data_IF_681681334845
#
_entry.id   IF_681681334845
#
_cell.length_a   1.000
_cell.length_b   1.000
_cell.length_c   1.000
_cell.angle_alpha   90.00
_cell.angle_beta   90.00
_cell.angle_gamma   90.00
#
_symmetry.space_group_name_H-M   'P 1'
#
loop_
_entity.id
_entity.type
_entity.pdbx_description
1 polymer ?
#
# COMPACT_ATOMS: atom_id res chain seq x y z
N UNK A 1 -5.76 -7.22 -9.78
CA UNK A 1 -4.13 -6.40 -10.11
C UNK A 1 -3.99 -6.07 -11.31
N UNK A 2 -3.60 -5.34 -12.23
CA UNK A 2 -3.10 -5.10 -13.40
C UNK A 2 -1.43 -4.98 -13.47
N UNK A 3 -1.73 -6.27 -14.44
CA UNK A 3 0.02 -6.68 -14.34
C UNK A 3 0.54 -5.27 -15.36
N UNK A 4 2.31 -5.39 -14.98
CA UNK A 4 2.96 -4.10 -15.71
C UNK A 4 3.23 -3.97 -16.96
N UNK A 5 2.47 -4.94 -17.61
CA UNK A 5 2.92 -5.34 -18.91
C UNK A 5 1.29 -4.85 -19.54
N UNK A 6 -0.15 -4.15 -18.67
CA UNK A 6 -1.06 -4.01 -19.32
C UNK A 6 -2.06 -5.35 -20.00
N UNK A 7 -1.22 -6.31 -20.05
CA UNK A 7 -1.62 -7.87 -20.84
C UNK A 7 -1.92 -8.64 -19.91
N UNK A 8 -3.63 -9.39 -20.14
CA UNK A 8 -4.02 -9.95 -19.72
C UNK A 8 -3.51 -11.37 -18.57
N UNK A 9 -3.55 -11.40 -17.67
CA UNK A 9 -3.02 -13.00 -17.12
C UNK A 9 -3.33 -14.02 -18.06
N UNK A 10 -4.60 -14.63 -18.28
CA UNK A 10 -4.60 -14.98 -19.28
C UNK A 10 -4.13 -15.62 -20.72
N UNK A 11 -3.98 -14.01 -21.14
CA UNK A 11 -2.93 -14.46 -22.92
C UNK A 11 -1.42 -14.55 -22.12
N UNK A 12 -1.00 -13.86 -21.30
CA UNK A 12 0.27 -14.50 -20.82
C UNK A 12 0.37 -15.90 -20.66
N UNK A 13 -0.41 -16.38 -20.16
CA UNK A 13 -0.71 -18.30 -20.44
C UNK A 13 -0.64 -18.87 -20.97
N UNK A 14 -2.03 -18.54 -21.92
CA UNK A 14 -2.26 -18.53 -23.77
C UNK A 14 -0.93 -18.58 -24.30
N UNK A 15 -0.24 -17.68 -24.60
CA UNK A 15 0.99 -17.48 -24.76
C UNK A 15 2.52 -18.68 -24.25
N UNK A 16 2.68 -18.20 -23.39
CA UNK A 16 3.37 -19.57 -22.79
C UNK A 16 3.36 -20.74 -22.92
N UNK A 17 2.01 -21.22 -22.74
CA UNK A 17 1.04 -22.61 -23.71
C UNK A 17 1.93 -23.08 -25.08
N UNK A 18 1.48 -22.00 -25.75
CA UNK A 18 1.85 -21.99 -27.50
C UNK A 18 2.79 -21.80 -27.33
N UNK A 19 4.28 -21.45 -26.55
CA UNK A 19 5.54 -21.50 -26.74
C UNK A 19 6.09 -22.81 -26.69
N UNK A 20 5.79 -23.18 -25.10
CA UNK A 20 6.57 -24.33 -24.79
C UNK A 20 5.42 -25.49 -24.62
N UNK A 21 4.72 -25.36 -25.10
CA UNK A 21 3.20 -27.15 -24.98
C UNK A 21 3.47 -27.48 -23.90
N UNK A 22 3.51 -28.87 -23.90
CA UNK A 22 3.62 -29.46 -22.68
C UNK A 22 4.76 -29.01 -21.42
N UNK A 23 6.05 -28.65 -22.07
CA UNK A 23 7.28 -27.97 -20.77
C UNK A 23 6.48 -26.52 -20.83
N UNK A 24 5.18 -26.27 -20.95
CA UNK A 24 5.17 -25.05 -20.61
C UNK A 24 4.92 -24.86 -18.68
N UNK A 25 5.56 -24.26 -17.95
CA UNK A 25 5.33 -24.55 -16.42
C UNK A 25 4.38 -24.43 -16.14
N UNK A 26 3.55 -25.47 -15.60
CA UNK A 26 2.54 -25.82 -14.89
C UNK A 26 2.46 -24.69 -13.97
N UNK A 27 0.94 -23.67 -13.20
CA UNK A 27 1.09 -23.05 -12.61
C UNK A 27 1.16 -23.69 -11.21
N UNK A 28 2.34 -23.60 -10.81
CA UNK A 28 2.34 -24.21 -9.20
C UNK A 28 1.31 -23.29 -8.30
N UNK A 29 0.31 -23.97 -7.97
CA UNK A 29 0.03 -23.21 -6.36
C UNK A 29 1.18 -22.33 -5.73
N UNK A 30 0.74 -21.78 -5.48
CA UNK A 30 2.25 -20.69 -4.31
C UNK A 30 2.02 -21.58 -3.22
N UNK A 31 2.91 -22.85 -3.12
CA UNK A 31 2.52 -23.17 -1.50
C UNK A 31 3.19 -22.32 -0.40
N UNK A 32 2.13 -22.51 0.58
CA UNK A 32 1.96 -21.56 1.57
C UNK A 32 3.77 -21.89 2.38
N UNK A 33 4.58 -21.08 2.39
CA UNK A 33 5.67 -21.22 2.84
C UNK A 33 5.54 -21.49 4.48
N UNK A 34 6.22 -22.90 4.89
CA UNK A 34 5.91 -23.65 5.69
C UNK A 34 6.51 -22.40 7.50
N UNK A 35 7.09 -21.53 6.98
CA UNK A 35 7.82 -21.11 8.19
C UNK A 35 7.06 -19.56 7.76
N UNK A 36 5.87 -19.28 7.43
CA UNK A 36 4.54 -18.02 6.91
C UNK A 36 3.50 -17.75 7.29
N UNK A 37 3.30 -17.99 8.74
CA UNK A 37 2.00 -18.10 9.59
C UNK A 37 1.40 -16.99 8.56
N UNK A 38 0.63 -16.93 7.59
CA UNK A 38 -0.60 -15.91 7.11
C UNK A 38 -1.21 -15.38 8.11
N UNK A 39 -0.86 -14.49 8.59
CA UNK A 39 -1.75 -13.57 9.20
C UNK A 39 -3.08 -12.86 8.50
N UNK A 40 -3.86 -13.84 8.27
CA UNK A 40 -5.16 -13.70 7.61
C UNK A 40 -5.56 -12.41 7.31
N UNK A 41 -5.80 -11.42 6.68
CA UNK A 41 -6.64 -9.98 6.62
C UNK A 41 -7.98 -10.12 7.00
N UNK A 42 -8.22 -10.22 7.74
CA UNK A 42 -10.05 -10.37 8.67
C UNK A 42 -10.22 -9.00 8.56
N UNK A 43 -12.15 -8.76 8.00
CA UNK A 43 -12.33 -7.55 8.35
C UNK A 43 -12.15 -6.75 9.43
N UNK A 44 -12.18 -8.04 10.84
CA UNK A 44 -12.21 -7.43 11.79
C UNK A 44 -10.35 -6.79 12.30
N UNK A 45 -9.74 -7.27 11.79
CA UNK A 45 -8.09 -7.13 11.90
C UNK A 45 -8.13 -5.51 11.42
N UNK A 46 -9.19 -5.40 10.38
CA UNK A 46 -8.65 -4.15 9.54
C UNK A 46 -9.32 -2.65 10.22
N UNK A 47 -10.77 -3.34 10.77
CA UNK A 47 -11.32 -2.06 11.93
C UNK A 47 -11.06 -2.25 12.93
N UNK A 48 -10.15 -2.93 13.88
CA UNK A 48 -9.11 -2.97 14.80
C UNK A 48 -8.22 -1.61 14.57
N UNK A 49 -7.69 -1.94 13.41
CA UNK A 49 -6.38 -0.89 13.28
C UNK A 49 -7.17 -0.02 12.86
N UNK A 50 -7.89 0.40 12.18
CA UNK A 50 -8.96 1.61 12.34
C UNK A 50 -9.19 2.26 12.95
N UNK A 51 -9.54 1.85 13.89
CA UNK A 51 -9.97 2.41 14.92
C UNK A 51 -8.78 3.03 16.09
N UNK A 52 -7.85 1.87 16.19
CA UNK A 52 -6.67 2.35 16.76
C UNK A 52 -5.98 3.71 16.15
N UNK A 53 -5.84 3.57 14.55
CA UNK A 53 -5.24 4.64 13.92
C UNK A 53 -6.85 6.19 14.33
N UNK A 54 -7.60 5.79 14.34
CA UNK A 54 -8.76 7.18 14.34
C UNK A 54 -8.74 7.85 15.87
N UNK A 55 -8.17 6.64 17.00
CA UNK A 55 -8.11 7.21 18.25
C UNK A 55 -6.36 8.11 18.04
N UNK A 56 -5.68 7.77 18.00
CA UNK A 56 -4.26 8.27 17.72
C UNK A 56 -3.41 8.00 16.41
N UNK A 57 -3.81 8.91 15.08
CA UNK A 57 -3.09 8.72 14.00
C UNK A 57 -1.07 8.78 14.59
N UNK A 58 -0.78 9.01 15.72
CA UNK A 58 0.94 9.16 15.79
C UNK A 58 0.70 8.37 16.23
N UNK A 59 0.33 6.81 16.94
CA UNK A 59 0.09 5.76 17.38
C UNK A 59 1.17 4.97 16.87
N UNK A 60 2.41 4.59 17.34
CA UNK A 60 3.60 3.69 16.90
C UNK A 60 2.93 2.31 16.20
N UNK A 61 3.80 2.08 14.78
CA UNK A 61 3.33 0.80 14.74
C UNK A 61 3.33 -0.59 15.03
N UNK A 62 4.00 -0.37 15.70
CA UNK A 62 4.80 -1.62 16.83
C UNK A 62 3.77 -1.81 17.82
N UNK A 63 2.88 -0.73 18.44
CA UNK A 63 1.84 -1.01 19.28
C UNK A 63 0.15 -1.80 19.12
N UNK A 64 0.14 -0.62 17.53
CA UNK A 64 -0.94 -1.46 16.54
C UNK A 64 -0.67 -3.03 16.58
N UNK A 65 0.42 -3.50 16.42
CA UNK A 65 0.84 -4.51 15.84
C UNK A 65 0.78 -5.59 17.53
N UNK A 66 1.02 -5.57 18.44
CA UNK A 66 0.84 -5.78 19.70
C UNK A 66 -0.81 -5.51 20.13
N UNK A 67 -1.26 -4.87 20.05
CA UNK A 67 -3.07 -5.21 19.73
C UNK A 67 -3.81 -6.02 18.69
N UNK A 68 -2.58 -6.11 17.59
CA UNK A 68 -3.78 -6.45 16.61
C UNK A 68 -3.73 -8.14 16.59
N UNK A 69 -2.44 -8.34 16.83
CA UNK A 69 -1.66 -9.56 16.72
C UNK A 69 -1.24 -9.78 15.24
N UNK A 70 -0.97 -8.66 14.40
CA UNK A 70 -0.71 -8.25 13.67
C UNK A 70 0.41 -8.70 13.02
N UNK A 71 1.32 -9.62 12.80
CA UNK A 71 3.07 -9.69 11.99
C UNK A 71 3.04 -8.30 11.60
N UNK A 72 2.78 -7.66 10.65
CA UNK A 72 2.78 -6.42 10.07
C UNK A 72 1.77 -5.69 9.61
N UNK A 73 1.49 -4.44 9.59
CA UNK A 73 0.55 -3.43 9.59
C UNK A 73 1.28 -3.21 7.65
N UNK A 74 0.60 -3.50 6.82
CA UNK A 74 0.45 -3.21 5.26
C UNK A 74 -0.26 -2.16 4.75
N UNK A 75 0.09 -1.35 4.24
CA UNK A 75 -0.50 0.09 3.35
C UNK A 75 -2.20 -0.16 3.54
N UNK A 76 -2.47 -1.76 3.65
CA UNK A 76 -3.98 -1.98 2.83
C UNK A 76 -4.82 -2.31 4.25
N UNK A 77 -4.41 -1.97 5.60
CA UNK A 77 -4.99 -1.79 6.41
C UNK A 77 -5.12 0.04 6.55
N UNK A 78 -4.41 0.78 5.92
CA UNK A 78 -4.40 2.69 6.03
C UNK A 78 -5.77 2.48 5.56
N UNK A 79 -6.92 3.60 6.05
CA UNK A 79 -8.32 4.11 5.48
C UNK A 79 -7.16 4.89 3.88
N UNK A 80 -7.92 3.75 3.00
CA UNK A 80 -7.99 4.76 1.68
C UNK A 80 -8.10 6.21 0.97
N UNK A 81 -9.95 6.03 1.94
CA UNK A 81 -10.81 7.09 1.88
C UNK A 81 -10.82 7.79 3.29
N UNK A 82 -9.94 8.93 3.24
CA UNK A 82 -9.73 9.96 5.01
C UNK A 82 -10.77 10.88 4.56
N UNK A 83 -11.42 11.31 5.80
CA UNK A 83 -12.89 12.05 6.13
C UNK A 83 -11.76 13.42 5.48
N UNK A 84 -12.23 14.88 5.31
CA UNK A 84 -12.00 15.73 4.91
C UNK A 84 -11.18 15.86 6.56
N UNK A 85 -11.59 16.27 7.43
CA UNK A 85 -10.52 16.28 8.62
C UNK A 85 -9.36 15.84 8.89
N UNK A 86 -9.32 14.49 8.28
CA UNK A 86 -8.52 13.97 8.25
C UNK A 86 -7.41 14.08 7.45
N UNK A 87 -7.87 14.28 6.02
CA UNK A 87 -7.01 15.04 5.03
C UNK A 87 -6.19 16.24 5.10
N UNK A 88 -7.31 17.44 6.06
CA UNK A 88 -6.59 18.69 6.41
C UNK A 88 -5.49 18.53 7.38
N UNK A 89 -5.43 17.46 8.33
CA UNK A 89 -4.91 17.48 9.20
C UNK A 89 -3.38 16.68 9.11
N UNK A 90 -3.68 15.63 7.79
CA UNK A 90 -2.44 14.88 7.17
C UNK A 90 -1.87 15.89 6.66
N UNK A 91 -2.37 16.98 5.26
CA UNK A 91 -1.77 18.43 4.78
C UNK A 91 -0.80 18.95 6.42
N UNK A 92 -1.36 19.48 7.08
CA UNK A 92 -1.03 20.04 7.98
C UNK A 92 0.50 19.43 8.41
N UNK A 93 0.12 18.38 9.25
CA UNK A 93 1.76 17.35 9.53
C UNK A 93 2.64 16.87 8.65
N UNK A 94 2.65 17.27 6.99
CA UNK A 94 3.17 16.84 6.39
C UNK A 94 3.82 18.43 5.81
N UNK A 95 2.60 19.64 5.71
CA UNK A 95 3.94 20.90 6.14
C UNK A 95 4.53 21.35 6.70
N UNK A 96 4.50 20.59 7.98
CA UNK A 96 5.47 20.74 9.60
C UNK A 96 6.32 19.50 9.47
N UNK A 97 6.59 18.76 8.61
CA UNK A 97 7.64 17.78 8.36
C UNK A 97 8.16 18.64 7.20
N UNK A 98 7.83 19.05 6.29
CA UNK A 98 8.58 19.49 5.44
C UNK A 98 9.49 20.86 6.38
N UNK A 99 8.74 21.45 6.68
CA UNK A 99 9.83 22.89 7.26
C UNK A 99 10.64 22.26 7.94
N UNK A 100 10.21 21.08 9.19
CA UNK A 100 11.64 20.43 9.91
C UNK A 100 13.09 20.32 9.38
N UNK A 101 12.42 19.31 7.99
CA UNK A 101 13.84 18.87 7.20
C UNK A 101 14.11 20.19 6.55
N UNK A 102 13.82 21.58 6.43
CA UNK A 102 14.58 22.43 5.43
C UNK A 102 13.91 22.13 4.47
N UNK A 103 12.83 21.44 3.90
CA UNK A 103 12.41 21.57 2.38
C UNK A 103 11.46 22.58 2.12
N UNK A 104 12.30 23.48 1.33
CA UNK A 104 11.52 25.17 1.31
C UNK A 104 10.43 24.53 0.20
N UNK A 105 9.13 25.29 0.12
CA UNK A 105 7.83 25.21 -0.23
C UNK A 105 7.73 24.31 -1.73
N UNK A 106 6.93 23.23 -1.89
CA UNK A 106 6.80 22.67 -3.26
C UNK A 106 6.71 23.81 -3.64
N UNK A 107 7.09 23.97 -5.02
CA UNK A 107 6.84 25.15 -5.93
C UNK A 107 5.21 25.31 -6.67
N UNK A 108 4.58 26.44 -6.62
CA UNK A 108 3.25 25.94 -6.55
C UNK A 108 3.20 25.64 -8.21
N UNK A 109 2.09 25.08 -8.85
CA UNK A 109 1.98 24.54 -10.02
C UNK A 109 2.03 25.36 -11.32
N UNK A 110 1.95 26.44 -10.81
CA UNK A 110 2.48 28.06 -11.83
C UNK A 110 3.98 27.99 -12.11
N UNK A 111 4.84 27.38 -11.19
CA UNK A 111 6.37 27.79 -11.28
C UNK A 111 6.59 26.56 -12.25
N UNK A 112 6.18 25.88 -11.97
CA UNK A 112 6.63 24.52 -13.18
C UNK A 112 6.54 24.76 -14.46
N UNK A 113 5.60 25.78 -14.92
CA UNK A 113 5.07 26.57 -16.02
C UNK A 113 6.08 27.18 -16.99
N UNK A 114 6.90 27.88 -15.89
CA UNK A 114 8.00 28.48 -16.71
C UNK A 114 9.39 27.76 -17.21
N UNK A 115 9.73 26.50 -16.48
CA UNK A 115 11.11 26.16 -16.46
C UNK A 115 10.67 25.30 -18.09
N UNK A 116 9.79 25.56 -19.07
CA UNK A 116 10.19 24.45 -20.27
C UNK A 116 10.06 25.85 -21.14
N UNK A 117 11.12 25.88 -21.85
CA UNK A 117 11.46 26.81 -22.84
C UNK A 117 12.53 26.50 -23.89
#
# INVERSE_FOLDING_TARGET
MRTALNISARVIHDEVKSVYGDEAPEETEDKVRPDKPITETTIENIEQVRLLIDDDPHMATEYIQEQTDLRKITACYVPKDLTGLQQTEQVRICKQNLDQRGWVSVPSQADWSKGIK
#
